data_IF_787379111760
#
_entry.id   IF_787379111760
#
_cell.length_a   1.000
_cell.length_b   1.000
_cell.length_c   1.000
_cell.angle_alpha   90.00
_cell.angle_beta   90.00
_cell.angle_gamma   90.00
#
_symmetry.space_group_name_H-M   'P 1'
#
loop_
_entity.id
_entity.type
_entity.pdbx_description
1 polymer ?
#
# COMPACT_ATOMS: atom_id res chain seq x y z
N UNK A 1 11.04 -11.14 -31.29
CA UNK A 1 11.16 -10.06 -30.45
C UNK A 1 9.56 -9.44 -30.07
N UNK A 2 9.02 -8.97 -31.32
CA UNK A 2 8.21 -8.27 -30.92
C UNK A 2 7.06 -8.83 -31.40
N UNK A 3 6.70 -10.31 -31.67
CA UNK A 3 5.75 -10.66 -31.94
C UNK A 3 4.97 -11.21 -30.51
N UNK A 4 5.96 -11.49 -29.41
CA UNK A 4 5.32 -11.73 -27.98
C UNK A 4 4.53 -11.13 -27.27
N UNK A 5 4.47 -9.44 -27.99
CA UNK A 5 3.71 -8.75 -26.97
C UNK A 5 2.53 -8.59 -27.86
N UNK A 6 2.50 -9.21 -29.07
CA UNK A 6 1.12 -9.19 -30.19
C UNK A 6 0.13 -10.81 -29.63
N UNK A 7 0.93 -11.29 -29.33
CA UNK A 7 0.57 -12.65 -28.83
C UNK A 7 0.88 -13.36 -27.54
N UNK A 8 0.88 -12.26 -26.39
CA UNK A 8 1.14 -13.01 -25.29
C UNK A 8 0.41 -14.95 -24.87
N UNK A 9 1.58 -15.88 -24.52
CA UNK A 9 0.89 -17.25 -24.09
C UNK A 9 0.25 -16.55 -22.31
N UNK A 10 -0.68 -16.47 -22.29
CA UNK A 10 -1.51 -16.06 -21.33
C UNK A 10 -2.58 -17.89 -21.19
N UNK A 11 -2.56 -17.72 -19.75
CA UNK A 11 -3.51 -18.75 -18.90
C UNK A 11 -4.89 -18.37 -19.38
N UNK A 12 -5.61 -18.88 -20.24
CA UNK A 12 -7.30 -18.96 -20.28
C UNK A 12 -7.57 -19.17 -19.20
N UNK A 13 -7.39 -19.47 -17.74
CA UNK A 13 -8.23 -19.69 -16.49
C UNK A 13 -9.38 -18.77 -16.45
N UNK A 14 -10.23 -18.99 -16.34
CA UNK A 14 -11.82 -18.32 -15.46
C UNK A 14 -11.67 -18.20 -14.19
N UNK A 15 -10.60 -18.92 -13.46
CA UNK A 15 -10.41 -19.46 -11.89
C UNK A 15 -10.84 -17.98 -11.51
N UNK A 16 -11.59 -17.74 -10.01
CA UNK A 16 -11.77 -16.99 -9.17
C UNK A 16 -10.52 -16.94 -8.77
N UNK A 17 -10.13 -15.97 -8.35
CA UNK A 17 -8.68 -15.48 -7.39
C UNK A 17 -9.45 -15.75 -5.96
N UNK A 18 -8.47 -16.64 -5.25
CA UNK A 18 -9.09 -17.17 -3.73
C UNK A 18 -7.37 -17.25 -3.06
N UNK A 19 -7.70 -16.57 -1.95
CA UNK A 19 -6.71 -16.63 -1.29
C UNK A 19 -7.10 -17.43 0.09
N UNK A 20 -6.24 -18.77 0.17
CA UNK A 20 -6.48 -19.71 0.91
C UNK A 20 -5.96 -19.45 2.18
N UNK A 21 -6.25 -20.32 3.42
CA UNK A 21 -5.70 -20.48 4.87
C UNK A 21 -4.08 -21.22 4.77
N UNK A 22 -3.34 -20.34 5.07
CA UNK A 22 -1.82 -21.25 5.07
C UNK A 22 -2.02 -22.39 5.73
N UNK A 23 -1.69 -23.83 5.44
CA UNK A 23 -0.95 -24.81 6.77
C UNK A 23 0.10 -23.92 7.64
N UNK A 24 -0.36 -23.96 8.71
CA UNK A 24 1.30 -23.12 9.80
C UNK A 24 2.01 -24.19 10.10
N UNK A 25 1.79 -25.31 10.67
CA UNK A 25 2.69 -26.55 10.86
C UNK A 25 3.81 -26.68 9.55
N UNK A 26 3.16 -26.81 7.89
CA UNK A 26 4.17 -26.92 6.79
C UNK A 26 4.70 -25.64 6.99
N UNK A 27 4.45 -24.65 6.72
CA UNK A 27 5.50 -23.18 6.82
C UNK A 27 6.77 -23.11 7.93
N UNK A 28 6.28 -23.68 9.04
CA UNK A 28 7.12 -24.09 10.02
C UNK A 28 8.23 -24.97 9.83
N UNK A 29 7.92 -26.09 9.51
CA UNK A 29 8.94 -27.14 8.47
C UNK A 29 10.11 -26.81 7.72
N UNK A 30 9.43 -25.96 6.65
CA UNK A 30 9.98 -25.53 5.11
C UNK A 30 10.81 -24.21 6.04
N UNK A 31 10.20 -23.54 6.47
CA UNK A 31 11.31 -22.16 6.84
C UNK A 31 12.39 -22.85 7.72
N UNK A 32 12.31 -23.66 8.67
CA UNK A 32 13.73 -24.38 9.38
C UNK A 32 14.49 -25.31 8.38
N UNK A 33 13.68 -25.84 7.10
CA UNK A 33 14.34 -26.96 6.16
C UNK A 33 15.35 -25.83 5.44
N UNK A 34 14.72 -24.68 5.18
CA UNK A 34 15.35 -23.96 3.73
C UNK A 34 16.01 -22.54 4.10
N UNK A 35 15.37 -21.92 5.50
CA UNK A 35 16.03 -20.83 5.95
C UNK A 35 16.76 -20.77 7.28
N UNK A 36 16.66 -22.26 7.70
CA UNK A 36 17.58 -22.42 9.41
C UNK A 36 17.00 -21.43 10.14
N UNK A 37 15.11 -21.20 10.40
CA UNK A 37 14.88 -20.33 10.99
C UNK A 37 14.46 -20.91 12.27
N UNK A 38 14.65 -20.83 13.47
CA UNK A 38 14.39 -20.99 14.70
C UNK A 38 12.34 -20.83 14.46
N UNK A 39 11.85 -22.53 15.61
CA UNK A 39 10.54 -21.61 15.33
C UNK A 39 9.89 -20.69 16.41
N UNK A 40 10.34 -20.03 16.97
CA UNK A 40 10.25 -18.82 18.00
C UNK A 40 10.03 -17.76 16.53
N UNK A 41 11.06 -17.48 16.32
CA UNK A 41 11.56 -16.42 14.84
C UNK A 41 10.44 -16.77 13.65
N UNK A 42 10.07 -18.20 13.31
CA UNK A 42 9.15 -18.51 12.85
C UNK A 42 7.56 -18.33 12.86
N UNK A 43 7.18 -17.84 14.29
CA UNK A 43 5.94 -17.51 14.36
C UNK A 43 5.95 -16.13 14.82
N UNK A 44 6.90 -15.59 15.07
CA UNK A 44 6.48 -13.71 15.15
C UNK A 44 6.52 -13.49 13.70
N UNK A 45 6.78 -14.05 12.83
CA UNK A 45 6.32 -13.88 11.66
C UNK A 45 5.22 -14.49 11.45
N UNK A 46 5.12 -15.92 11.44
CA UNK A 46 3.89 -16.40 10.52
C UNK A 46 2.41 -15.70 11.40
N UNK A 47 2.69 -16.10 13.16
CA UNK A 47 1.62 -15.38 13.69
C UNK A 47 0.53 -14.20 13.10
N UNK A 48 1.42 -13.17 13.04
CA UNK A 48 0.70 -11.79 12.66
C UNK A 48 0.09 -12.04 11.74
N UNK A 49 0.29 -12.12 10.70
CA UNK A 49 0.37 -12.83 8.58
C UNK A 49 -0.94 -13.74 9.23
N UNK A 50 -0.98 -15.14 9.44
CA UNK A 50 -2.52 -15.88 9.78
C UNK A 50 -3.47 -14.72 10.52
N UNK A 51 -3.19 -14.18 11.27
CA UNK A 51 -4.28 -13.07 12.36
C UNK A 51 -4.59 -12.23 11.32
N UNK A 52 -3.97 -11.56 10.49
CA UNK A 52 -4.86 -10.62 9.35
C UNK A 52 -5.29 -11.61 7.85
N UNK A 53 -4.71 -12.99 7.64
CA UNK A 53 -5.46 -13.59 6.88
C UNK A 53 -7.07 -13.63 7.22
N UNK A 54 -7.34 -14.64 8.12
CA UNK A 54 -7.92 -14.82 9.01
C UNK A 54 -9.25 -13.78 9.05
N UNK A 55 -8.52 -12.15 9.63
CA UNK A 55 -9.52 -11.00 9.37
C UNK A 55 -10.50 -10.49 8.35
N UNK A 56 -9.04 -10.89 7.41
CA UNK A 56 -9.53 -10.57 5.85
C UNK A 56 -10.70 -11.49 5.16
N UNK A 57 -11.03 -12.48 5.87
CA UNK A 57 -11.78 -14.01 5.05
C UNK A 57 -12.76 -13.95 6.02
N UNK A 58 -12.99 -12.99 7.20
CA UNK A 58 -13.79 -13.74 8.30
C UNK A 58 -15.61 -12.76 7.12
N UNK A 59 -16.61 -13.21 7.98
CA UNK A 59 -18.14 -12.70 7.48
C UNK A 59 -18.42 -11.69 7.27
N UNK A 60 -17.59 -10.49 8.40
CA UNK A 60 -18.08 -9.21 8.39
C UNK A 60 -16.92 -8.33 7.78
N UNK A 61 -15.79 -9.37 6.93
CA UNK A 61 -14.52 -8.53 6.04
C UNK A 61 -14.77 -8.47 4.52
N UNK A 62 -14.39 -6.90 4.24
CA UNK A 62 -14.92 -6.92 2.65
C UNK A 62 -14.13 -7.64 1.78
N UNK A 63 -14.64 -7.95 0.74
CA UNK A 63 -14.20 -9.01 -0.41
C UNK A 63 -12.68 -8.26 -0.72
N UNK A 64 -11.92 -9.23 -0.44
CA UNK A 64 -10.78 -8.88 -1.40
C UNK A 64 -10.73 -9.17 -2.65
N UNK A 65 -11.34 -8.46 -3.44
CA UNK A 65 -11.21 -8.61 -4.64
C UNK A 65 -10.09 -7.46 -5.10
N UNK A 66 -9.38 -6.96 -5.90
CA UNK A 66 -8.23 -6.00 -6.33
C UNK A 66 -9.14 -5.00 -6.47
N UNK A 67 -8.65 -4.02 -5.68
CA UNK A 67 -9.36 -2.76 -5.82
C UNK A 67 -8.68 -1.95 -6.96
N UNK A 68 -9.73 -1.35 -7.92
CA UNK A 68 -9.17 -0.53 -8.76
C UNK A 68 -8.22 0.98 -8.15
N UNK A 69 -7.18 1.24 -9.29
CA UNK A 69 -6.37 2.67 -8.79
C UNK A 69 -7.66 3.48 -7.73
N UNK A 70 -8.11 3.79 -8.20
CA UNK A 70 -9.15 4.81 -8.35
C UNK A 70 -9.34 4.70 -6.67
N UNK A 71 -9.95 3.43 -6.75
CA UNK A 71 -10.65 3.33 -4.91
C UNK A 71 -9.36 3.69 -4.20
N UNK A 72 -8.06 3.42 -4.24
CA UNK A 72 -7.16 3.84 -3.64
C UNK A 72 -6.77 5.18 -3.56
N UNK A 73 -6.76 5.94 -4.40
CA UNK A 73 -6.45 7.32 -4.14
C UNK A 73 -8.13 8.02 -3.67
N UNK A 74 -8.87 7.14 -3.72
CA UNK A 74 -10.15 7.38 -3.16
C UNK A 74 -10.18 7.82 -1.82
N UNK A 75 -9.62 6.51 -1.34
CA UNK A 75 -9.40 6.00 0.18
C UNK A 75 -8.47 7.22 0.82
N UNK A 76 -7.03 7.23 -0.02
CA UNK A 76 -6.00 8.57 0.79
C UNK A 76 -7.03 9.63 0.44
N UNK A 77 -7.56 10.26 -0.43
CA UNK A 77 -7.98 11.23 -0.34
C UNK A 77 -9.28 11.80 0.55
N UNK A 78 -9.62 10.77 1.07
CA UNK A 78 -10.71 10.46 2.27
C UNK A 78 -10.52 10.53 3.09
N UNK A 79 -9.07 10.13 4.22
CA UNK A 79 -8.63 10.17 5.29
C UNK A 79 -8.73 11.55 6.13
N UNK A 80 -9.69 11.70 6.58
CA UNK A 80 -9.67 13.32 7.45
C UNK A 80 -8.61 12.79 8.47
N UNK A 81 -7.51 14.06 8.48
CA UNK A 81 -6.44 13.30 9.59
C UNK A 81 -7.26 13.60 10.89
N UNK A 82 -7.27 12.39 12.13
CA UNK A 82 -7.49 12.51 13.45
C UNK A 82 -6.89 13.14 13.62
N UNK A 83 -6.92 14.68 13.56
CA UNK A 83 -5.73 15.80 13.84
C UNK A 83 -6.38 16.90 13.31
N UNK A 84 -7.19 17.47 13.04
CA UNK A 84 -7.71 19.10 12.88
C UNK A 84 -8.32 19.71 13.99
N UNK A 85 -7.01 20.62 14.35
CA UNK A 85 -6.70 21.74 14.58
C UNK A 85 -7.07 22.31 13.39
N UNK A 86 -7.93 23.64 13.32
CA UNK A 86 -8.12 24.16 12.06
C UNK A 86 -7.03 24.76 10.95
N UNK A 87 -7.92 25.13 9.78
CA UNK A 87 -7.52 25.92 8.54
C UNK A 87 -6.45 25.35 7.62
N UNK A 88 -6.63 25.00 6.87
CA UNK A 88 -5.16 25.90 5.64
C UNK A 88 -5.17 24.49 4.61
N UNK A 89 -6.16 24.86 3.52
CA UNK A 89 -5.76 23.85 2.48
C UNK A 89 -4.11 23.76 2.23
N UNK A 90 -4.56 21.95 2.12
CA UNK A 90 -3.37 21.26 1.52
C UNK A 90 -2.35 21.42 0.93
N UNK A 91 -1.33 22.28 1.19
CA UNK A 91 -0.15 22.28 0.71
C UNK A 91 0.91 21.28 0.87
N UNK A 92 1.79 20.43 0.90
CA UNK A 92 2.56 20.00 0.71
C UNK A 92 3.87 21.19 1.51
N UNK A 93 4.40 20.80 2.68
CA UNK A 93 5.20 21.61 3.29
C UNK A 93 6.16 22.11 2.57
N UNK A 94 6.98 21.28 1.64
CA UNK A 94 7.88 22.02 0.63
C UNK A 94 7.47 22.77 -0.01
N UNK A 95 6.00 22.57 -0.74
CA UNK A 95 5.42 24.14 -1.41
C UNK A 95 5.07 25.39 -0.71
N UNK A 96 4.63 25.21 0.49
CA UNK A 96 4.49 26.29 1.26
C UNK A 96 5.75 26.62 1.63
N UNK A 97 7.20 26.01 1.77
CA UNK A 97 8.05 26.82 1.61
C UNK A 97 8.60 27.57 0.67
N UNK A 98 8.32 26.74 -0.73
CA UNK A 98 8.67 27.53 -1.44
C UNK A 98 8.08 29.08 -2.20
N UNK A 99 6.44 28.85 -1.75
CA UNK A 99 5.69 30.03 -2.32
C UNK A 99 6.22 30.86 -1.27
N UNK A 100 6.52 30.50 0.20
CA UNK A 100 7.10 31.70 0.83
C UNK A 100 8.47 32.26 0.56
N UNK A 101 9.48 31.42 0.10
CA UNK A 101 10.71 32.23 -0.51
C UNK A 101 10.46 32.76 -1.72
N UNK A 102 9.42 32.43 -2.88
CA UNK A 102 9.21 33.29 -3.82
C UNK A 102 8.90 34.79 -3.47
N UNK A 103 7.46 34.97 -2.66
CA UNK A 103 6.74 36.01 -2.22
C UNK A 103 7.98 36.62 -1.50
N UNK A 104 9.05 36.40 -0.77
CA UNK A 104 10.36 37.22 -0.09
C UNK A 104 10.83 37.73 -1.07
N UNK A 105 11.00 36.71 -2.38
CA UNK A 105 11.90 37.38 -3.51
C UNK A 105 11.24 38.32 -4.63
N UNK A 106 9.90 38.38 -4.46
CA UNK A 106 9.04 39.11 -4.73
C UNK A 106 8.95 40.43 -4.30
N UNK A 107 8.87 40.55 -3.07
CA UNK A 107 8.82 41.44 -2.20
C UNK A 107 10.40 42.78 -2.08
N UNK A 108 11.57 41.80 -2.61
CA UNK A 108 12.84 42.71 -2.60
C UNK A 108 13.38 43.51 -3.99
N UNK A 109 11.97 43.91 -4.86
CA UNK A 109 12.30 44.26 -6.33
C UNK A 109 12.63 45.73 -5.80
N UNK A 110 13.71 46.71 -5.65
CA UNK A 110 13.07 48.23 -6.01
C UNK A 110 12.29 48.30 -7.00
N UNK A 111 11.45 49.45 -7.13
CA UNK A 111 10.88 50.62 -8.39
C UNK A 111 12.20 51.21 -8.75
N UNK A 112 12.65 50.66 -10.43
CA UNK A 112 13.98 51.56 -10.96
C UNK A 112 12.74 52.57 -11.03
N UNK A 113 12.97 53.64 -11.29
CA UNK A 113 12.98 54.91 -11.83
C UNK A 113 12.39 54.67 -13.30
#
# INVERSE_FOLDING_TARGET
AVHAYFHPQVDPSEAKLEWGFPKLDMLRQFMSDKLGWPPEKTDETLVPLARKMAEASGPDSRPRSQTTLDAFTRHVARQPDAGQGAAGTGHSKRVGAAILSHKRRQASRPIQN
#
